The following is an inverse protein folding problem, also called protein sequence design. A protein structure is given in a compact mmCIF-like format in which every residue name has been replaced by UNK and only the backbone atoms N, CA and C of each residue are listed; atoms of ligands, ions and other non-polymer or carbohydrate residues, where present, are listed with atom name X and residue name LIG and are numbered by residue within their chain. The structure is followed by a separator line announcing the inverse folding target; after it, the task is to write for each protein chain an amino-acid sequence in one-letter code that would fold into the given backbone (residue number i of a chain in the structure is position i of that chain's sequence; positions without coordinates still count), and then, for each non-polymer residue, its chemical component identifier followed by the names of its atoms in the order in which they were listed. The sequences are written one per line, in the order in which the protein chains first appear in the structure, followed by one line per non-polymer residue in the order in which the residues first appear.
data_IF_958184650309
#
_entry.id   IF_958184650309
#
_cell.length_a   1.000
_cell.length_b   1.000
_cell.length_c   1.000
_cell.angle_alpha   90.00
_cell.angle_beta   90.00
_cell.angle_gamma   90.00
#
_symmetry.space_group_name_H-M   'P 1'
#
loop_
_entity.id
_entity.type
_entity.pdbx_description
1 polymer ?
#
# COMPACT_ATOMS: atom_id res chain seq x y z
N UNK A 1 -52.28 -40.42 63.45
CA UNK A 1 -52.32 -39.10 62.68
C UNK A 1 -50.94 -39.05 62.10
N UNK A 2 -50.75 -38.88 60.58
CA UNK A 2 -49.32 -38.87 60.35
C UNK A 2 -49.13 -37.24 59.57
N UNK A 3 -48.29 -36.74 60.10
CA UNK A 3 -47.59 -35.76 59.68
C UNK A 3 -46.46 -35.44 58.50
N UNK A 4 -46.75 -35.62 57.55
CA UNK A 4 -45.85 -35.39 56.21
C UNK A 4 -45.55 -33.90 56.01
N UNK A 5 -43.90 -34.20 56.47
CA UNK A 5 -43.47 -32.14 56.29
C UNK A 5 -42.68 -32.60 54.52
N UNK A 6 -43.21 -31.90 54.29
CA UNK A 6 -42.54 -31.40 52.90
C UNK A 6 -41.86 -30.32 52.91
N UNK A 7 -40.41 -30.56 52.13
CA UNK A 7 -39.45 -29.65 52.35
C UNK A 7 -39.33 -28.83 50.70
N UNK A 8 -40.07 -27.79 50.49
CA UNK A 8 -39.43 -26.91 49.11
C UNK A 8 -38.37 -26.81 49.28
N UNK A 9 -37.55 -27.11 48.56
CA UNK A 9 -36.20 -27.01 47.59
C UNK A 9 -36.35 -25.46 46.79
N UNK A 10 -35.68 -24.45 47.32
CA UNK A 10 -36.11 -23.16 46.34
C UNK A 10 -34.69 -23.22 45.73
N UNK A 11 -34.54 -23.31 44.02
CA UNK A 11 -33.73 -23.33 43.32
C UNK A 11 -33.59 -22.12 42.90
N UNK A 12 -31.95 -21.46 43.53
CA UNK A 12 -31.70 -19.85 43.18
C UNK A 12 -31.12 -19.68 41.43
N UNK A 13 -31.45 -19.84 40.51
CA UNK A 13 -30.70 -19.99 38.95
C UNK A 13 -30.01 -18.56 38.95
N UNK A 14 -28.60 -18.65 39.10
CA UNK A 14 -27.90 -17.57 39.27
C UNK A 14 -27.81 -17.46 37.58
N UNK A 15 -28.51 -16.40 36.60
CA UNK A 15 -28.53 -16.59 35.77
C UNK A 15 -26.88 -15.70 35.35
N UNK A 16 -25.68 -16.38 35.62
CA UNK A 16 -24.75 -15.37 34.53
C UNK A 16 -24.42 -14.77 33.34
N UNK A 17 -24.78 -13.86 33.12
CA UNK A 17 -24.83 -13.08 31.89
C UNK A 17 -23.39 -12.99 31.25
N UNK A 18 -22.77 -13.90 30.66
CA UNK A 18 -22.03 -14.00 30.08
C UNK A 18 -21.87 -12.96 28.91
N UNK A 19 -21.37 -11.78 29.55
CA UNK A 19 -20.63 -10.51 28.47
C UNK A 19 -20.14 -11.08 27.71
N UNK A 20 -20.39 -11.64 26.68
CA UNK A 20 -19.57 -12.05 25.32
C UNK A 20 -18.83 -10.85 24.34
N UNK A 21 -17.62 -10.40 25.36
CA UNK A 21 -16.72 -9.53 24.94
C UNK A 21 -16.68 -9.69 23.16
N UNK A 22 -17.32 -9.02 22.48
CA UNK A 22 -17.32 -8.70 20.75
C UNK A 22 -15.93 -8.84 20.88
N UNK A 23 -15.08 -9.99 20.49
CA UNK A 23 -13.62 -9.57 19.81
C UNK A 23 -14.24 -8.69 18.82
N UNK A 24 -13.12 -7.27 18.95
CA UNK A 24 -13.16 -6.25 17.60
C UNK A 24 -12.82 -7.35 16.30
N UNK A 25 -13.95 -7.04 15.52
CA UNK A 25 -13.89 -7.75 14.14
C UNK A 25 -12.26 -7.29 13.95
N UNK A 26 -11.26 -8.09 13.51
CA UNK A 26 -10.03 -8.07 12.30
C UNK A 26 -10.59 -7.42 11.37
N UNK A 27 -9.44 -6.61 10.84
CA UNK A 27 -9.68 -5.39 9.86
C UNK A 27 -9.20 -6.38 8.68
N UNK A 28 -10.43 -6.20 7.96
CA UNK A 28 -10.35 -7.40 6.38
C UNK A 28 -10.86 -6.01 5.22
N UNK A 29 -10.88 -6.84 4.15
CA UNK A 29 -11.49 -6.12 3.12
C UNK A 29 -12.59 -6.27 3.22
N UNK A 30 -13.60 -5.10 2.56
CA UNK A 30 -14.57 -5.15 2.39
C UNK A 30 -15.30 -4.52 0.93
N UNK A 31 -14.43 -4.31 -0.17
CA UNK A 31 -14.46 -4.33 -1.27
C UNK A 31 -13.76 -4.83 -2.01
N UNK A 32 -14.15 -5.22 -3.35
CA UNK A 32 -13.28 -5.91 -4.41
C UNK A 32 -13.00 -4.84 -5.86
N UNK A 33 -11.70 -5.31 -6.20
CA UNK A 33 -11.12 -5.30 -7.59
C UNK A 33 -12.59 -4.83 -8.42
N UNK A 34 -11.87 -3.74 -9.67
CA UNK A 34 -12.63 -3.15 -10.49
C UNK A 34 -11.96 -3.61 -11.65
N UNK A 35 -12.45 -4.91 -11.46
CA UNK A 35 -11.12 -5.46 -12.38
C UNK A 35 -11.47 -5.06 -14.14
N UNK A 36 -10.38 -4.70 -15.00
CA UNK A 36 -11.01 -4.42 -16.36
C UNK A 36 -9.70 -4.88 -17.42
N UNK A 37 -9.42 -4.26 -18.54
CA UNK A 37 -8.22 -4.24 -19.37
C UNK A 37 -7.43 -3.12 -19.19
N UNK A 38 -6.44 -3.02 -19.82
CA UNK A 38 -5.79 -1.75 -20.61
C UNK A 38 -6.50 -0.86 -21.94
N UNK A 39 -7.50 -1.32 -22.05
CA UNK A 39 -8.52 -0.60 -23.44
C UNK A 39 -9.93 0.30 -22.25
N UNK A 40 -9.68 1.23 -22.50
CA UNK A 40 -10.50 2.29 -21.94
C UNK A 40 -9.81 3.22 -20.71
N UNK A 41 -10.92 2.97 -19.92
CA UNK A 41 -10.89 4.14 -18.48
C UNK A 41 -9.97 3.14 -17.48
N UNK A 42 -9.32 3.79 -16.64
CA UNK A 42 -8.50 3.36 -15.54
C UNK A 42 -9.53 2.04 -14.98
N UNK A 43 -8.32 0.94 -14.31
CA UNK A 43 -8.93 -0.44 -13.99
C UNK A 43 -8.44 -1.10 -13.45
N UNK A 44 -8.65 -1.70 -12.26
CA UNK A 44 -7.68 -3.17 -11.46
C UNK A 44 -7.36 -3.70 -12.61
N UNK A 45 -6.02 -4.01 -13.22
CA UNK A 45 -5.22 -4.69 -14.22
C UNK A 45 -3.97 -5.86 -13.59
N UNK A 46 -4.51 -7.18 -13.98
CA UNK A 46 -3.17 -8.17 -13.99
C UNK A 46 -2.74 -8.60 -15.64
N UNK A 47 -2.23 -7.94 -16.21
CA UNK A 47 -1.83 -8.12 -18.10
C UNK A 47 -0.73 -9.13 -17.83
N UNK A 48 0.02 -10.09 -17.25
CA UNK A 48 0.59 -10.95 -17.34
C UNK A 48 1.76 -11.42 -16.35
N UNK A 49 1.17 -10.88 -15.28
CA UNK A 49 1.95 -11.39 -13.69
C UNK A 49 1.40 -12.63 -13.15
N UNK A 50 2.72 -13.19 -12.88
CA UNK A 50 2.46 -14.46 -11.92
C UNK A 50 1.84 -14.45 -11.08
N UNK A 51 1.03 -15.13 -9.97
CA UNK A 51 0.86 -15.58 -8.44
C UNK A 51 2.06 -15.31 -8.07
N UNK A 52 1.75 -14.49 -6.62
CA UNK A 52 2.99 -13.91 -5.87
C UNK A 52 4.16 -14.58 -5.41
N UNK A 53 3.71 -15.87 -5.13
CA UNK A 53 4.58 -17.12 -4.72
C UNK A 53 5.57 -17.70 -5.89
N UNK A 54 5.13 -16.68 -7.17
CA UNK A 54 6.15 -17.16 -7.97
C UNK A 54 7.61 -16.19 -8.35
N UNK A 55 7.34 -15.17 -7.74
CA UNK A 55 8.19 -14.07 -7.35
C UNK A 55 8.93 -14.41 -6.41
N UNK A 56 10.75 -14.41 -6.10
CA UNK A 56 11.48 -14.39 -5.29
C UNK A 56 12.09 -12.99 -4.78
N UNK A 57 12.11 -12.49 -5.44
CA UNK A 57 12.53 -11.14 -5.38
C UNK A 57 11.69 -9.67 -5.56
N UNK A 58 11.00 -8.45 -4.70
CA UNK A 58 10.02 -7.68 -4.90
C UNK A 58 11.25 -6.98 -5.08
N UNK A 59 11.47 -5.77 -6.05
CA UNK A 59 12.50 -4.56 -5.86
C UNK A 59 11.28 -3.41 -5.96
N UNK A 60 11.54 -2.48 -4.70
CA UNK A 60 10.29 -1.59 -4.57
C UNK A 60 11.06 0.21 -4.84
N UNK A 61 10.23 1.08 -5.37
CA UNK A 61 10.26 2.40 -5.66
C UNK A 61 9.25 2.93 -5.16
N UNK A 62 9.02 4.29 -4.10
CA UNK A 62 8.04 4.65 -3.96
C UNK A 62 8.14 5.95 -3.03
N UNK A 63 7.39 6.43 -2.53
CA UNK A 63 7.15 7.07 -1.19
C UNK A 63 7.25 7.03 0.04
N UNK A 64 6.58 7.45 1.13
CA UNK A 64 6.21 7.66 2.18
C UNK A 64 5.71 6.10 2.62
N UNK A 65 4.42 5.93 1.55
CA UNK A 65 3.29 4.33 1.71
C UNK A 65 4.59 3.14 1.22
N UNK A 66 5.48 3.45 0.63
CA UNK A 66 6.24 2.42 0.19
C UNK A 66 7.69 1.98 1.63
N UNK A 67 8.01 3.50 2.15
CA UNK A 67 9.26 3.33 2.77
C UNK A 67 9.31 2.63 3.93
N UNK A 68 9.99 1.57 3.99
CA UNK A 68 10.66 0.34 4.97
C UNK A 68 11.36 0.85 5.99
N UNK A 69 11.89 2.47 5.73
CA UNK A 69 12.75 3.23 6.76
C UNK A 69 14.44 2.63 6.52
N UNK A 70 14.44 1.70 5.79
CA UNK A 70 16.03 1.85 4.72
C UNK A 70 16.00 1.42 3.18
N UNK A 71 16.76 2.17 2.70
CA UNK A 71 16.30 2.77 1.09
C UNK A 71 17.36 2.40 0.32
N UNK A 72 18.01 1.76 0.99
CA UNK A 72 19.18 0.59 -0.08
C UNK A 72 19.38 -0.84 -1.06
N UNK A 73 18.32 -1.53 -0.88
CA UNK A 73 18.10 -2.67 -0.94
C UNK A 73 18.40 -3.40 0.23
N UNK A 74 18.86 -3.37 1.11
CA UNK A 74 19.53 -4.18 2.07
C UNK A 74 18.19 -4.18 3.44
N UNK A 75 18.22 -5.42 4.04
CA UNK A 75 17.24 -5.81 5.08
C UNK A 75 16.82 -4.62 5.93
N UNK A 76 15.74 -4.51 6.08
CA UNK A 76 14.69 -3.69 6.53
C UNK A 76 15.14 -3.69 8.20
N UNK A 77 14.86 -2.98 9.13
CA UNK A 77 14.64 -2.98 10.95
C UNK A 77 13.67 -3.33 11.39
N UNK A 78 13.54 -4.16 12.57
CA UNK A 78 12.33 -4.84 12.88
C UNK A 78 10.97 -3.75 13.17
N UNK A 79 9.93 -3.66 12.39
CA UNK A 79 8.83 -2.77 12.22
C UNK A 79 7.91 -2.49 13.51
N UNK A 80 9.19 -1.92 14.99
CA UNK A 80 8.32 -1.15 15.76
C UNK A 80 8.63 -0.18 16.47
N UNK A 81 7.28 0.62 16.71
CA UNK A 81 7.30 1.99 17.20
C UNK A 81 7.90 1.56 18.77
N UNK A 82 9.45 2.66 18.52
CA UNK A 82 9.94 2.84 19.47
C UNK A 82 9.93 4.09 20.37
N UNK A 83 8.84 4.93 21.68
CA UNK A 83 8.97 5.96 21.82
C UNK A 83 10.31 6.91 21.75
N UNK A 84 10.31 8.00 21.76
CA UNK A 84 9.26 8.92 21.39
C UNK A 84 8.72 8.93 20.14
N UNK A 85 9.66 8.49 19.25
CA UNK A 85 9.39 8.13 17.77
C UNK A 85 8.02 6.90 17.44
N UNK A 86 7.06 8.18 16.72
CA UNK A 86 5.85 7.20 16.01
C UNK A 86 6.38 6.35 15.14
N UNK A 87 7.18 6.21 14.91
CA UNK A 87 7.81 5.60 13.14
C UNK A 87 7.72 4.24 13.30
N UNK A 88 7.49 3.19 13.10
CA UNK A 88 8.03 1.85 13.20
C UNK A 88 9.32 1.56 12.56
N UNK A 89 9.74 1.58 13.14
CA UNK A 89 11.41 0.99 12.62
C UNK A 89 11.98 1.76 11.11
N UNK A 90 11.58 3.38 11.38
CA UNK A 90 11.23 4.14 10.27
C UNK A 90 10.18 3.97 9.19
N UNK A 91 9.37 3.61 9.35
CA UNK A 91 7.90 3.50 8.40
C UNK A 91 7.37 4.57 8.79
N UNK A 92 6.51 5.19 8.01
CA UNK A 92 5.60 6.23 8.31
C UNK A 92 4.01 5.19 8.47
N UNK A 93 4.41 4.39 9.76
CA UNK A 93 3.54 4.11 10.08
C UNK A 93 3.91 3.53 11.41
N UNK A 94 2.68 2.40 12.22
CA UNK A 94 3.04 1.48 13.55
C UNK A 94 3.32 0.31 13.17
N UNK A 95 3.73 -0.34 11.96
CA UNK A 95 4.02 -1.66 11.68
C UNK A 95 4.52 -1.56 10.14
N UNK A 96 4.36 -2.93 9.95
CA UNK A 96 4.83 -3.55 8.65
C UNK A 96 3.96 -2.72 7.30
N UNK A 97 4.74 -2.43 6.41
CA UNK A 97 4.03 -1.84 5.32
C UNK A 97 3.48 -2.77 4.09
N UNK A 98 2.69 -2.44 3.24
CA UNK A 98 2.30 -3.21 2.50
C UNK A 98 3.25 -3.97 1.49
N UNK A 99 4.50 -3.20 1.12
CA UNK A 99 5.50 -4.78 0.52
C UNK A 99 6.10 -5.55 1.53
N UNK A 100 6.28 -4.84 2.69
CA UNK A 100 6.45 -6.07 3.67
C UNK A 100 5.11 -7.61 3.42
N UNK A 101 4.28 -7.47 3.62
CA UNK A 101 3.19 -7.98 3.70
C UNK A 101 2.99 -9.02 2.34
N UNK A 102 3.60 -8.23 1.33
CA UNK A 102 3.33 -8.40 -0.19
C UNK A 102 4.54 -9.71 0.29
N UNK A 103 5.52 -9.01 0.55
CA UNK A 103 6.76 -9.99 0.33
C UNK A 103 6.64 -11.46 1.37
N UNK A 104 5.94 -11.24 2.26
CA UNK A 104 5.81 -12.02 3.36
C UNK A 104 4.92 -13.45 2.52
N UNK A 105 4.10 -12.60 1.82
CA UNK A 105 2.78 -13.68 0.80
C UNK A 105 3.53 -14.49 -0.01
N UNK A 106 4.30 -13.11 -0.76
CA UNK A 106 5.43 -14.02 -1.75
C UNK A 106 6.17 -14.97 -1.46
N UNK A 107 6.62 -15.68 -0.68
CA UNK A 107 7.92 -15.80 0.31
C UNK A 107 9.18 -15.37 -0.55
N UNK A 108 9.14 -13.91 -0.83
CA UNK A 108 10.14 -13.12 -1.45
C UNK A 108 10.88 -12.36 -0.69
N UNK A 109 12.16 -12.10 -1.31
CA UNK A 109 12.95 -10.92 -0.71
C UNK A 109 12.47 -9.46 -0.69
N UNK A 110 12.50 -8.75 0.19
CA UNK A 110 12.00 -7.23 -0.13
C UNK A 110 13.14 -6.42 -0.72
N UNK A 111 13.67 -5.89 -1.49
CA UNK A 111 15.07 -4.71 -1.84
C UNK A 111 14.14 -3.11 -1.82
N UNK A 112 14.38 -2.71 -0.32
CA UNK A 112 13.40 -1.24 -0.39
C UNK A 112 14.39 -0.19 -0.93
N UNK A 113 13.58 0.57 -1.74
CA UNK A 113 14.19 2.10 -2.34
C UNK A 113 13.65 3.28 -2.22
N UNK A 114 12.33 3.01 -1.58
CA UNK A 114 11.13 4.25 -1.35
C UNK A 114 11.71 4.58 -0.59
N UNK A 115 11.32 6.20 -0.49
CA UNK A 115 11.80 6.94 0.44
C UNK A 115 11.08 8.58 0.41
N UNK A 116 10.43 8.31 1.95
CA UNK A 116 10.01 9.22 2.13
C UNK A 116 9.64 10.68 1.77
N UNK A 117 8.32 11.34 1.12
CA UNK A 117 8.87 12.79 1.18
C UNK A 117 9.20 12.79 -0.85
N UNK A 118 9.55 11.56 -1.08
CA UNK A 118 10.11 11.09 -2.45
C UNK A 118 8.59 12.24 -3.96
N UNK A 119 9.31 12.94 -5.11
CA UNK A 119 8.59 13.38 -5.81
C UNK A 119 8.97 12.19 -7.18
N UNK A 120 8.67 12.37 -8.32
CA UNK A 120 8.49 11.42 -9.34
C UNK A 120 10.11 12.12 -10.18
N UNK A 121 10.40 13.42 -10.14
CA UNK A 121 11.34 14.02 -10.69
C UNK A 121 11.53 15.37 -9.60
N UNK A 122 12.36 15.30 -8.94
CA UNK A 122 12.74 16.66 -7.92
C UNK A 122 13.05 18.14 -9.32
N UNK A 123 13.86 17.38 -10.10
CA UNK A 123 13.79 18.94 -11.25
C UNK A 123 12.88 19.51 -11.63
N UNK A 124 11.65 19.01 -11.69
CA UNK A 124 9.73 19.48 -12.04
C UNK A 124 9.85 20.83 -11.26
N UNK A 125 10.53 20.38 -9.45
CA UNK A 125 10.04 21.90 -8.14
C UNK A 125 11.18 22.30 -8.45
N UNK A 126 11.89 23.26 -9.04
CA UNK A 126 12.81 24.36 -8.53
C UNK A 126 12.01 25.11 -7.15
N UNK A 127 12.96 24.75 -6.41
CA UNK A 127 12.55 25.51 -5.04
C UNK A 127 12.77 24.24 -3.90
N UNK A 128 11.78 23.00 -4.02
CA UNK A 128 12.13 21.70 -3.43
C UNK A 128 13.34 21.46 -2.50
N UNK A 129 13.88 22.35 -1.56
CA UNK A 129 15.29 21.60 -1.02
C UNK A 129 14.58 20.15 -0.24
N UNK A 130 15.27 19.70 -1.16
CA UNK A 130 15.19 17.74 -0.97
C UNK A 130 16.28 17.15 -1.23
N UNK A 131 17.39 18.42 -0.72
CA UNK A 131 18.73 17.66 -0.64
C UNK A 131 19.25 16.45 -0.55
N UNK A 132 17.87 15.72 0.50
CA UNK A 132 18.31 14.54 1.02
C UNK A 132 17.34 13.08 0.83
N UNK A 133 16.17 13.52 0.03
CA UNK A 133 14.78 12.46 -0.58
C UNK A 133 15.72 12.06 -1.79
N UNK A 134 15.78 10.98 -2.26
CA UNK A 134 16.01 10.49 -3.78
C UNK A 134 14.29 10.62 -3.97
N UNK A 135 14.24 11.44 -5.50
CA UNK A 135 13.25 11.00 -6.34
C UNK A 135 13.03 9.67 -7.06
N UNK A 136 12.07 9.17 -7.38
CA UNK A 136 11.83 8.10 -8.47
C UNK A 136 12.86 7.90 -9.31
N UNK A 137 13.34 9.34 -9.87
CA UNK A 137 15.09 9.00 -10.81
C UNK A 137 16.08 8.59 -9.68
N UNK A 138 16.48 9.12 -9.31
CA UNK A 138 17.34 9.24 -8.23
C UNK A 138 17.38 7.65 -7.52
N UNK A 139 16.14 6.73 -7.04
CA UNK A 139 16.38 5.72 -6.46
C UNK A 139 16.06 4.79 -7.59
N UNK A 140 16.08 5.06 -9.20
CA UNK A 140 16.23 3.75 -9.89
C UNK A 140 17.31 4.56 -10.13
N UNK A 141 18.20 5.08 -10.24
CA UNK A 141 19.64 5.63 -10.74
C UNK A 141 20.43 4.44 -10.00
N UNK A 142 20.25 4.88 -8.32
CA UNK A 142 20.80 4.36 -7.22
C UNK A 142 20.80 2.58 -7.38
N UNK A 143 19.66 2.14 -7.96
CA UNK A 143 19.70 0.70 -7.90
C UNK A 143 20.09 0.17 -9.42
N UNK A 144 19.86 0.58 -10.02
CA UNK A 144 20.55 0.41 -11.45
C UNK A 144 22.48 0.60 -11.08
N UNK A 145 22.77 1.63 -10.65
CA UNK A 145 24.25 1.49 -10.43
C UNK A 145 24.79 0.57 -9.61
N UNK A 146 24.53 -0.06 -8.66
CA UNK A 146 24.79 -1.20 -7.72
C UNK A 146 25.38 -2.67 -8.66
N UNK A 147 24.59 -2.17 -9.63
CA UNK A 147 24.75 -3.44 -11.03
C UNK A 147 24.66 -4.90 -10.58
N UNK A 148 23.64 -4.83 -9.46
CA UNK A 148 23.47 -5.85 -8.47
C UNK A 148 22.01 -6.72 -9.64
N UNK A 149 22.42 -7.85 -10.70
CA UNK A 149 21.48 -9.11 -11.49
C UNK A 149 20.45 -9.10 -10.52
N UNK A 150 19.58 -9.01 -10.73
CA UNK A 150 18.27 -9.87 -10.64
C UNK A 150 17.11 -10.77 -11.48
N UNK A 151 17.08 -12.15 -11.90
CA UNK A 151 16.59 -12.64 -12.45
C UNK A 151 15.15 -12.19 -13.02
N UNK A 152 15.34 -12.04 -13.98
CA UNK A 152 14.01 -11.38 -14.68
C UNK A 152 12.48 -12.08 -14.62
N UNK A 153 12.41 -13.42 -14.57
CA UNK A 153 11.64 -14.18 -14.46
C UNK A 153 10.75 -14.39 -12.95
N UNK A 154 11.52 -13.95 -11.59
CA UNK A 154 11.26 -14.18 -10.97
C UNK A 154 11.34 -12.99 -9.54
N UNK A 155 11.68 -12.01 -10.34
CA UNK A 155 11.55 -10.82 -9.88
C UNK A 155 10.28 -9.31 -10.20
N UNK A 156 9.82 -9.56 -9.06
CA UNK A 156 8.82 -8.25 -9.26
C UNK A 156 9.18 -6.67 -9.03
N UNK A 157 9.11 -5.86 -10.21
CA UNK A 157 9.73 -4.47 -9.76
C UNK A 157 7.97 -3.58 -9.26
N UNK A 158 8.15 -2.89 -8.48
CA UNK A 158 6.85 -2.38 -7.96
C UNK A 158 6.77 0.05 -7.59
N UNK A 159 5.94 -0.10 -8.19
CA UNK A 159 6.11 1.60 -8.35
C UNK A 159 5.01 1.90 -7.54
N UNK A 160 4.93 2.60 -6.97
CA UNK A 160 4.34 3.69 -6.05
C UNK A 160 4.30 4.71 -6.27
N UNK A 161 3.92 5.67 -6.70
CA UNK A 161 4.24 7.61 -6.54
C UNK A 161 3.37 8.39 -7.30
N UNK A 162 3.41 9.71 -7.27
CA UNK A 162 2.33 10.09 -7.47
C UNK A 162 1.64 11.50 -6.31
N UNK A 163 1.37 10.97 -5.08
CA UNK A 163 1.16 11.28 -3.81
C UNK A 163 1.53 12.97 -3.73
N UNK A 164 2.84 12.73 -3.69
CA UNK A 164 3.52 14.46 -3.15
C UNK A 164 3.54 15.19 -4.54
N UNK A 165 3.37 15.06 -5.76
CA UNK A 165 3.48 15.39 -7.16
C UNK A 165 1.99 16.01 -7.16
N UNK A 166 1.07 15.91 -6.47
CA UNK A 166 -0.70 15.77 -6.70
C UNK A 166 -0.45 17.11 -5.45
N UNK A 167 0.13 16.90 -4.18
CA UNK A 167 0.18 17.22 -3.46
C UNK A 167 0.76 19.07 -3.77
N UNK A 168 1.78 18.53 -4.13
CA UNK A 168 2.50 19.88 -4.84
C UNK A 168 2.12 20.78 -5.87
N UNK A 169 1.11 20.21 -6.74
CA UNK A 169 0.55 21.02 -7.84
C UNK A 169 1.29 21.48 -8.97
N UNK A 170 2.09 20.42 -9.17
CA UNK A 170 3.08 20.56 -10.66
C UNK A 170 1.97 20.01 -12.03
N UNK A 171 3.10 20.09 -13.04
CA UNK A 171 2.76 19.19 -14.47
C UNK A 171 2.45 18.07 -14.08
N UNK A 172 1.68 17.32 -14.23
CA UNK A 172 1.19 15.96 -13.73
C UNK A 172 1.62 15.04 -14.90
N UNK A 173 0.96 16.08 -15.77
CA UNK A 173 1.24 15.30 -16.89
C UNK A 173 3.06 14.88 -17.69
N UNK A 174 3.69 15.49 -17.17
CA UNK A 174 5.36 15.62 -17.27
C UNK A 174 5.32 14.31 -15.99
N UNK A 175 5.33 14.53 -15.07
CA UNK A 175 5.27 12.97 -13.98
C UNK A 175 4.90 11.87 -14.47
N UNK A 176 3.87 11.95 -14.87
CA UNK A 176 3.11 10.68 -15.78
C UNK A 176 4.25 9.89 -16.98
N UNK A 177 4.65 10.84 -17.96
CA UNK A 177 5.81 10.30 -18.55
C UNK A 177 7.00 9.84 -18.17
N UNK A 178 7.61 10.69 -17.11
CA UNK A 178 8.62 10.30 -16.48
C UNK A 178 8.65 9.13 -16.27
N UNK A 179 7.26 8.73 -15.14
CA UNK A 179 7.08 7.13 -14.32
C UNK A 179 7.66 6.11 -15.86
N UNK A 180 6.64 6.39 -16.93
CA UNK A 180 6.93 5.64 -17.79
C UNK A 180 8.11 5.37 -18.63
N UNK A 181 9.26 6.50 -18.70
CA UNK A 181 10.36 6.75 -18.82
C UNK A 181 11.59 5.55 -18.30
N UNK A 182 10.87 6.17 -16.19
CA UNK A 182 11.98 5.03 -15.61
C UNK A 182 11.70 3.99 -15.65
N UNK A 183 10.27 3.31 -16.11
CA UNK A 183 10.08 2.06 -16.55
C UNK A 183 10.41 1.52 -17.74
N UNK A 184 11.01 2.11 -18.64
CA UNK A 184 11.33 2.01 -19.98
C UNK A 184 13.25 1.75 -19.43
N UNK A 185 13.38 2.41 -18.42
CA UNK A 185 15.05 2.20 -18.11
C UNK A 185 14.81 1.07 -17.19
N UNK A 186 14.31 0.69 -16.31
CA UNK A 186 14.39 -0.71 -15.32
C UNK A 186 14.18 -1.48 -16.66
N UNK A 187 13.13 -1.55 -17.43
CA UNK A 187 13.22 -2.91 -18.88
C UNK A 187 14.47 -2.90 -19.62
N UNK A 188 15.33 -2.08 -19.61
CA UNK A 188 16.46 -2.01 -20.36
C UNK A 188 18.03 -3.13 -19.53
N UNK A 189 18.94 -2.69 -20.41
CA UNK A 189 20.19 -3.10 -20.13
C UNK A 189 20.63 -1.84 -18.69
N UNK A 190 21.27 -2.61 -17.58
CA UNK A 190 21.42 -4.16 -17.19
C UNK A 190 20.47 -5.12 -16.80
N UNK A 191 19.07 -4.12 -16.19
CA UNK A 191 17.78 -4.65 -15.22
C UNK A 191 17.37 -5.62 -16.12
N UNK A 192 16.91 -5.14 -17.47
CA UNK A 192 16.04 -6.05 -18.14
C UNK A 192 14.34 -6.40 -17.04
N UNK A 193 14.26 -5.44 -16.53
CA UNK A 193 12.84 -5.88 -15.92
C UNK A 193 11.69 -6.45 -16.77
N UNK A 194 11.11 -7.37 -16.49
CA UNK A 194 9.96 -7.99 -17.12
C UNK A 194 8.67 -8.08 -16.48
N UNK A 195 8.57 -7.88 -15.10
CA UNK A 195 7.47 -8.00 -14.17
C UNK A 195 7.40 -7.01 -13.41
N UNK A 196 6.35 -5.92 -13.77
CA UNK A 196 5.91 -4.56 -13.43
C UNK A 196 5.08 -4.44 -12.53
N UNK A 197 4.69 -3.81 -11.06
CA UNK A 197 3.19 -3.58 -10.95
C UNK A 197 3.07 -2.30 -10.66
N UNK A 198 2.77 -1.38 -11.01
CA UNK A 198 2.19 -0.20 -10.65
C UNK A 198 0.74 0.11 -9.54
N UNK A 199 1.07 1.06 -8.92
CA UNK A 199 0.32 1.46 -7.67
C UNK A 199 -0.19 2.67 -7.92
N UNK A 200 -1.80 3.02 -7.92
CA UNK A 200 -1.92 4.51 -8.02
C UNK A 200 -3.21 4.58 -6.44
N UNK A 201 -2.73 5.60 -6.17
CA UNK A 201 -3.81 6.68 -4.93
C UNK A 201 -3.24 7.99 -4.81
N UNK A 202 -2.96 8.08 -6.27
CA UNK A 202 -2.05 10.01 -6.06
C UNK A 202 -2.59 10.61 -4.95
N UNK A 203 -4.51 10.99 -5.15
CA UNK A 203 -5.02 11.52 -4.36
C UNK A 203 -5.21 11.39 -2.73
N UNK A 204 -5.20 10.34 -2.43
CA UNK A 204 -5.27 9.61 -0.97
C UNK A 204 -7.00 10.00 -0.80
N UNK A 205 -7.71 9.25 -1.74
CA UNK A 205 -9.34 9.15 -1.71
C UNK A 205 -9.64 10.86 -2.01
N UNK A 206 -9.07 11.74 -2.42
CA UNK A 206 -9.16 13.06 -3.13
C UNK A 206 -9.14 13.09 -4.92
N UNK A 207 -9.94 13.49 -5.58
CA UNK A 207 -10.27 13.21 -6.78
C UNK A 207 -10.11 14.72 -7.47
N UNK A 208 -9.43 14.64 -8.40
CA UNK A 208 -9.61 15.90 -8.95
C UNK A 208 -9.50 15.78 -10.50
N UNK A 209 -9.44 16.55 -11.95
CA UNK A 209 -9.86 16.53 -13.37
C UNK A 209 -8.01 15.92 -13.54
N UNK A 210 -7.42 16.47 -12.93
CA UNK A 210 -5.94 16.86 -12.98
C UNK A 210 -4.96 15.53 -12.47
N UNK A 211 -5.69 15.29 -11.25
CA UNK A 211 -5.28 14.14 -10.95
C UNK A 211 -5.44 12.89 -11.33
N UNK A 212 -7.08 12.75 -11.99
CA UNK A 212 -7.88 11.55 -12.67
C UNK A 212 -6.96 11.49 -14.40
N UNK A 213 -6.79 12.55 -14.99
CA UNK A 213 -5.93 12.49 -15.89
C UNK A 213 -4.44 11.83 -15.75
N UNK A 214 -3.53 12.63 -15.11
CA UNK A 214 -2.55 12.21 -14.34
C UNK A 214 -2.46 10.79 -14.11
N UNK A 215 -3.30 9.95 -13.65
CA UNK A 215 -3.63 8.19 -13.40
C UNK A 215 -4.31 7.72 -14.62
N UNK A 216 -4.96 8.41 -15.59
CA UNK A 216 -5.36 7.73 -16.80
C UNK A 216 -4.12 7.95 -18.03
N UNK A 217 -2.98 8.66 -17.96
CA UNK A 217 -1.82 8.79 -18.83
C UNK A 217 -1.03 7.83 -18.29
N UNK A 218 -0.57 7.76 -17.09
CA UNK A 218 0.19 6.51 -16.43
C UNK A 218 -0.15 5.30 -16.99
N UNK A 219 -1.81 4.81 -16.66
CA UNK A 219 -2.29 3.54 -17.08
C UNK A 219 -2.10 3.31 -18.78
N UNK A 220 -2.63 4.60 -19.55
CA UNK A 220 -2.16 4.36 -21.38
C UNK A 220 -0.84 4.48 -21.55
N UNK A 221 0.21 5.03 -20.36
CA UNK A 221 1.77 4.75 -20.97
C UNK A 221 2.07 2.93 -21.01
N UNK A 222 1.78 2.66 -19.67
CA UNK A 222 1.28 0.86 -19.19
C UNK A 222 1.32 0.32 -20.26
N UNK A 223 0.16 0.08 -20.94
CA UNK A 223 -0.18 -0.21 -22.12
C UNK A 223 0.64 -0.43 -23.44
N UNK A 224 0.95 0.81 -23.28
CA UNK A 224 2.20 1.08 -24.61
C UNK A 224 3.23 0.65 -24.34
N UNK A 225 3.91 0.54 -23.43
CA UNK A 225 5.21 -0.33 -22.76
C UNK A 225 4.80 -1.85 -22.79
N UNK A 226 3.67 -1.87 -22.24
CA UNK A 226 3.44 -3.62 -22.29
C UNK A 226 3.43 -3.98 -24.01
N UNK A 227 2.59 -3.59 -24.76
CA UNK A 227 3.07 -3.60 -26.24
C UNK A 227 4.47 -3.53 -27.19
N UNK A 228 5.03 -2.67 -26.38
CA UNK A 228 6.81 -2.25 -27.31
C UNK A 228 7.45 -3.68 -26.64
N UNK A 229 7.44 -3.46 -25.49
CA UNK A 229 8.48 -4.28 -24.69
C UNK A 229 8.08 -5.53 -24.44
N UNK A 230 7.06 -6.25 -24.62
CA UNK A 230 5.96 -7.33 -24.13
C UNK A 230 6.61 -7.65 -22.67
N UNK A 231 6.06 -6.93 -21.71
CA UNK A 231 6.26 -6.98 -19.99
C UNK A 231 4.64 -7.27 -19.84
N UNK A 232 4.96 -8.17 -18.47
CA UNK A 232 4.23 -8.38 -17.83
C UNK A 232 3.88 -7.21 -16.98
N UNK A 233 2.53 -6.41 -17.03
CA UNK A 233 2.03 -5.13 -16.18
C UNK A 233 0.72 -5.79 -15.05
N UNK A 234 0.99 -4.95 -14.10
CA UNK A 234 -0.25 -4.82 -13.23
C UNK A 234 -0.25 -3.48 -12.71
N UNK A 235 -1.69 -3.33 -12.82
CA UNK A 235 -2.31 -1.89 -12.38
C UNK A 235 -3.04 -1.86 -11.52
N UNK A 236 -3.14 -1.14 -9.94
CA UNK A 236 -3.81 -1.51 -8.87
C UNK A 236 -4.30 0.10 -8.62
N UNK A 237 -5.44 0.48 -8.61
CA UNK A 237 -6.06 1.06 -8.00
C UNK A 237 -6.91 1.54 -6.64
N UNK A 238 -5.41 2.05 -5.91
CA UNK A 238 -6.10 2.03 -4.61
C UNK A 238 -7.66 2.88 -3.88
N UNK A 239 -7.71 3.47 -5.09
CA UNK A 239 -8.80 4.91 -4.54
C UNK A 239 -10.42 3.66 -4.29
N UNK A 240 -10.07 2.65 -4.53
CA UNK A 240 -11.14 1.20 -4.51
C UNK A 240 -11.35 1.28 -3.20
N UNK A 241 -10.15 1.10 -2.53
CA UNK A 241 -9.87 1.29 -0.89
C UNK A 241 -10.53 2.38 -0.26
N UNK A 242 -10.14 3.30 -0.26
CA UNK A 242 -9.99 4.60 0.00
C UNK A 242 -11.75 5.55 -0.20
N UNK A 243 -12.14 4.78 -1.58
CA UNK A 243 -13.74 5.59 -1.50
C UNK A 243 -14.60 4.82 -0.81
N UNK A 244 -13.97 3.35 -0.50
CA UNK A 244 -14.90 2.47 0.38
C UNK A 244 -14.99 2.65 1.82
N UNK A 245 -14.11 3.01 2.05
CA UNK A 245 -13.80 3.51 3.66
C UNK A 245 -13.88 4.49 3.98
N UNK A 246 -13.64 5.56 3.36
CA UNK A 246 -14.05 7.02 3.53
C UNK A 246 -15.28 7.50 3.47
N UNK A 247 -15.80 6.99 2.09
CA UNK A 247 -17.17 6.75 1.92
C UNK A 247 -18.08 6.44 2.67
N UNK A 248 -19.58 6.44 2.40
CA UNK A 248 -20.67 6.08 3.29
C UNK A 248 -21.12 4.72 2.92
N UNK A 249 -20.42 4.37 2.05
CA UNK A 249 -20.87 2.44 1.40
C UNK A 249 -19.39 2.00 0.84
N UNK A 250 -18.78 0.88 1.32
CA UNK A 250 -19.37 0.22 2.03
C UNK A 250 -19.37 0.69 3.94
N UNK A 251 -18.57 1.27 3.62
CA UNK A 251 -17.86 2.74 5.00
C UNK A 251 -16.87 2.08 5.66
N UNK A 252 -15.95 2.54 6.32
CA UNK A 252 -14.58 2.18 7.40
C UNK A 252 -15.30 1.05 8.52
N UNK A 253 -16.66 0.80 8.85
CA UNK A 253 -16.68 -0.25 10.12
C UNK A 253 -17.16 -1.51 9.03
N UNK A 254 -17.27 -1.35 8.50
CA UNK A 254 -17.53 -2.41 7.50
C UNK A 254 -16.17 -3.50 7.14
N UNK A 255 -15.32 -3.04 6.80
CA UNK A 255 -13.76 -3.41 6.96
C UNK A 255 -13.35 -3.79 7.89
N UNK A 256 -14.38 -3.23 9.35
CA UNK A 256 -13.58 -3.77 10.54
C UNK A 256 -13.10 -2.34 11.49
N UNK A 257 -12.54 -1.05 10.76
CA UNK A 257 -12.04 -0.67 11.51
C UNK A 257 -12.82 0.56 12.21
N UNK A 258 -11.97 0.53 13.70
CA UNK A 258 -13.31 1.51 14.85
C UNK A 258 -13.20 3.12 14.25
N UNK A 259 -12.27 3.99 13.80
CA UNK A 259 -11.92 5.14 13.28
C UNK A 259 -11.21 5.19 12.13
N UNK A 260 -11.90 5.72 11.13
CA UNK A 260 -11.16 6.00 10.11
C UNK A 260 -10.23 7.29 9.88
N UNK A 261 -9.78 7.76 10.80
CA UNK A 261 -8.99 8.88 11.17
C UNK A 261 -7.29 8.55 11.53
N UNK A 262 -6.61 9.84 11.38
CA UNK A 262 -5.01 9.23 12.46
C UNK A 262 -5.20 8.75 13.66
N UNK A 263 -4.12 7.74 14.60
CA UNK A 263 -4.12 7.26 15.87
C UNK A 263 -2.87 8.25 16.42
N UNK A 264 -2.24 8.34 15.91
CA UNK A 264 -1.05 9.35 16.51
C UNK A 264 -0.99 11.22 16.12
N UNK A 265 -1.01 11.30 17.03
CA UNK A 265 -1.01 13.07 16.50
C UNK A 265 0.08 13.67 15.48
N UNK A 266 1.24 13.32 15.21
CA UNK A 266 1.91 13.58 14.20
C UNK A 266 3.35 12.89 13.80
N UNK A 267 4.24 13.41 13.03
CA UNK A 267 5.54 12.46 13.04
C UNK A 267 6.06 12.55 13.69
N UNK A 268 5.86 13.30 14.43
CA UNK A 268 6.96 13.70 15.96
C UNK A 268 7.57 13.13 17.03
N UNK A 269 6.20 12.50 17.56
CA UNK A 269 5.84 12.01 18.42
C UNK A 269 4.91 10.70 18.57
N UNK A 270 4.84 9.61 19.27
CA UNK A 270 3.90 8.16 19.46
C UNK A 270 3.15 9.16 20.94
N UNK A 271 3.81 9.71 21.58
CA UNK A 271 2.81 10.41 22.39
C UNK A 271 1.58 11.32 22.44
N UNK A 272 0.15 11.20 22.84
CA UNK A 272 -0.75 11.28 22.58
C UNK A 272 -1.47 10.07 21.54
N UNK A 273 -0.90 9.29 21.18
CA UNK A 273 -1.69 7.91 20.46
C UNK A 273 -2.79 7.28 20.84
N UNK A 274 -3.63 7.14 19.70
CA UNK A 274 -4.76 6.64 20.50
C UNK A 274 -4.49 5.10 20.95
N UNK A 275 -5.11 4.58 21.93
CA UNK A 275 -5.37 3.14 22.87
C UNK A 275 -5.64 1.89 21.64
N UNK A 276 -6.00 2.15 20.24
CA UNK A 276 -6.43 0.79 19.45
C UNK A 276 -5.53 1.21 17.76
N UNK A 277 -4.74 1.47 17.70
CA UNK A 277 -3.74 1.34 16.37
C UNK A 277 -4.44 0.69 15.21
N UNK A 278 -4.76 -0.74 15.70
CA UNK A 278 -4.97 -1.61 14.91
C UNK A 278 -6.06 -1.66 14.52
N UNK A 279 -6.88 -0.86 14.37
CA UNK A 279 -8.38 -0.69 14.14
C UNK A 279 -8.67 0.73 13.73
N UNK A 280 -7.46 1.30 13.69
CA UNK A 280 -7.52 2.73 12.95
C UNK A 280 -6.97 2.99 11.67
N UNK A 281 -7.41 3.53 10.50
CA UNK A 281 -7.32 3.42 9.42
C UNK A 281 -6.48 3.87 8.89
N UNK A 282 -5.47 5.11 9.48
CA UNK A 282 -4.21 5.97 9.36
C UNK A 282 -3.62 5.85 10.75
N UNK A 283 -2.28 5.92 10.54
CA UNK A 283 -1.35 5.61 11.79
C UNK A 283 -0.95 7.33 12.30
N UNK A 284 -0.29 8.09 11.18
CA UNK A 284 0.07 9.69 10.94
C UNK A 284 -1.13 9.96 10.35
N UNK A 285 -1.28 11.76 10.20
CA UNK A 285 -2.51 12.35 9.39
C UNK A 285 -1.54 11.85 7.88
N UNK A 286 -3.05 11.19 7.19
CA UNK A 286 -2.59 10.87 5.96
C UNK A 286 -1.80 9.96 6.20
N UNK A 287 -1.32 9.20 6.37
CA UNK A 287 -0.47 7.94 6.38
C UNK A 287 -0.69 6.68 6.65
N UNK A 288 -1.35 5.87 6.22
CA UNK A 288 -1.99 4.27 6.56
C UNK A 288 -1.12 3.98 7.56
N UNK A 289 -2.09 3.46 8.13
CA UNK A 289 -1.66 2.25 9.51
C UNK A 289 -1.55 0.80 8.82
N UNK A 290 -0.75 0.13 9.87
CA UNK A 290 -0.60 -0.58 9.64
C UNK A 290 -1.27 -1.86 9.29
N UNK A 291 -2.87 -2.01 9.72
CA UNK A 291 -3.32 -2.51 9.34
C UNK A 291 -4.13 -2.10 8.25
N UNK A 292 -4.12 -1.13 7.53
CA UNK A 292 -4.20 -0.05 6.78
C UNK A 292 -3.49 -1.10 5.29
N UNK A 293 -1.83 -1.38 5.50
CA UNK A 293 -1.17 -1.70 4.82
C UNK A 293 -1.35 -3.07 4.09
N UNK A 294 -1.61 -4.00 5.46
CA UNK A 294 -1.86 -5.16 5.00
C UNK A 294 -3.05 -5.15 4.22
N UNK A 295 -4.36 -4.42 4.63
CA UNK A 295 -5.66 -4.55 3.71
C UNK A 295 -4.72 -3.81 1.72
N UNK A 296 -3.82 -2.97 1.75
CA UNK A 296 -3.45 -2.41 0.56
C UNK A 296 -2.58 -3.90 0.09
N UNK A 297 -2.05 -4.69 0.91
CA UNK A 297 -1.35 -5.97 0.47
C UNK A 297 -2.52 -7.29 0.14
N UNK A 298 -3.25 -7.34 0.47
CA UNK A 298 -4.63 -8.12 0.63
C UNK A 298 -4.82 -7.74 -0.67
N UNK A 299 -5.06 -6.32 -0.85
CA UNK A 299 -5.89 -6.13 -2.09
C UNK A 299 -5.15 -6.35 -3.35
N UNK A 300 -3.93 -5.81 -3.29
CA UNK A 300 -3.00 -5.74 -4.97
C UNK A 300 -2.78 -7.86 -4.58
N UNK A 301 -3.11 -8.58 -3.83
CA UNK A 301 -3.37 -9.50 -3.90
C UNK A 301 -4.26 -10.10 -4.72
N UNK A 302 -5.44 -9.63 -4.32
CA UNK A 302 -6.70 -9.80 -5.23
C UNK A 302 -7.09 -9.12 -6.60
N UNK A 303 -6.24 -8.24 -6.72
CA UNK A 303 -6.22 -7.95 -7.99
C UNK A 303 -5.11 -8.83 -9.17
N UNK A 304 -3.75 -8.84 -8.91
CA UNK A 304 -2.99 -10.12 -9.13
C UNK A 304 -3.90 -11.51 -9.15
N UNK A 305 -4.52 -11.86 -8.76
CA UNK A 305 -5.37 -13.16 -8.70
C UNK A 305 -6.75 -13.14 -9.56
N UNK A 306 -7.28 -12.58 -9.45
CA UNK A 306 -8.55 -11.95 -10.22
C UNK A 306 -9.31 -11.44 -11.01
N UNK A 307 -8.18 -9.95 -11.58
CA UNK A 307 -8.19 -9.31 -12.63
C UNK A 307 -7.03 -9.83 -13.90
N UNK A 308 -6.90 -11.17 -14.01
CA UNK A 308 -6.30 -11.78 -15.36
C UNK A 308 -7.16 -10.85 -16.73
N UNK A 309 -6.06 -9.87 -17.42
CA UNK A 309 -6.68 -9.45 -18.88
C UNK A 309 -6.21 -10.74 -19.94
N UNK A 310 -7.12 -11.32 -20.57
CA UNK A 310 -6.64 -12.38 -21.50
C UNK A 310 -6.01 -11.40 -22.56
#
# INVERSE_FOLDING_TARGET
MRLSLTFILAAISITSAAVVKREAQAVRLAVKPKCGTFSGDVADVNAGLKPLNAYKTIVAFGDAYSDGGVQNGSPLKPAVVTPPSPLAGGRSSDGPIWLENLAVTAGATLKDYATAGAVIDSTAYPGLSQSSVRDLSEQVNFFTGQGVKHDPETTLYTIFFGINDFELGTDLDVAAQNIAYRLLVLSSSPTFAKNILVVDNYGRGKRSPEGEAFKQQVFSELKALRSFLKLNIGFVDLSTIWDGVLGSSPGYQAFGYTNPGACAVSAKTSAGACTDPEHSFYWLPGTPSAATHRIIADYVNQVLTTCKAT
#
